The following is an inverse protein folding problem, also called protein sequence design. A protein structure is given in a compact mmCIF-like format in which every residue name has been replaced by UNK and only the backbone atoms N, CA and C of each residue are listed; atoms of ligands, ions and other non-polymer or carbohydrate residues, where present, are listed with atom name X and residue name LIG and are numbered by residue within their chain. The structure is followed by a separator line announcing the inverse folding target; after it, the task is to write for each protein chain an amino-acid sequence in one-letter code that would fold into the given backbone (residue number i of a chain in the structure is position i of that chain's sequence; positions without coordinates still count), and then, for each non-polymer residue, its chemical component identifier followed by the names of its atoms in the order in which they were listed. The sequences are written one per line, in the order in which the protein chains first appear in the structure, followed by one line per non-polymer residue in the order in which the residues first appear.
data_IF_353417699072
#
_entry.id   IF_353417699072
#
_cell.length_a   1.000
_cell.length_b   1.000
_cell.length_c   1.000
_cell.angle_alpha   90.00
_cell.angle_beta   90.00
_cell.angle_gamma   90.00
#
_symmetry.space_group_name_H-M   'P 1'
#
loop_
_entity.id
_entity.type
_entity.pdbx_description
1 polymer ?
#
# COMPACT_ATOMS: atom_id res chain seq x y z
N UNK A 1 -11.83 -7.18 -1.99
CA UNK A 1 -9.75 -7.10 -2.19
C UNK A 1 -9.46 -5.96 -0.87
N UNK A 2 -8.46 -6.34 -0.13
CA UNK A 2 -8.01 -6.25 1.19
C UNK A 2 -6.47 -6.05 1.62
N UNK A 3 -5.73 -5.26 1.58
CA UNK A 3 -4.35 -5.33 1.75
C UNK A 3 -3.92 -4.58 2.64
N UNK A 4 -2.79 -5.80 3.68
CA UNK A 4 -2.37 -5.51 4.69
C UNK A 4 -0.76 -4.97 4.66
N UNK A 5 -0.15 -3.62 4.92
CA UNK A 5 0.97 -3.44 4.70
C UNK A 5 1.47 -3.50 6.61
N UNK A 6 2.51 -4.16 6.79
CA UNK A 6 3.32 -4.35 7.98
C UNK A 6 4.31 -3.00 7.83
N UNK A 7 4.80 -2.16 8.44
CA UNK A 7 5.68 -1.16 8.82
C UNK A 7 6.66 -2.00 9.83
N UNK A 8 7.92 -0.87 9.84
CA UNK A 8 8.95 -1.92 10.70
C UNK A 8 8.35 -1.00 11.95
N UNK A 9 8.62 -1.44 12.82
CA UNK A 9 8.21 -0.63 14.23
C UNK A 9 7.08 -0.50 14.27
N UNK A 10 5.74 -0.40 14.01
CA UNK A 10 4.78 -0.60 13.85
C UNK A 10 4.36 -2.20 14.32
N UNK A 11 3.12 -2.43 15.27
CA UNK A 11 2.91 -3.79 15.85
C UNK A 11 1.55 -4.15 14.95
N UNK A 12 0.66 -3.39 14.46
CA UNK A 12 -0.72 -2.86 13.51
C UNK A 12 -0.28 -2.78 12.01
N UNK A 13 -0.94 -3.62 10.92
CA UNK A 13 -0.84 -3.43 9.78
C UNK A 13 -1.97 -2.00 9.38
N UNK A 14 -1.28 -1.05 8.05
CA UNK A 14 -1.98 -0.25 8.05
C UNK A 14 -3.27 -0.96 6.36
N UNK A 15 -3.86 -0.60 6.94
CA UNK A 15 -4.84 -1.60 6.08
C UNK A 15 -5.94 -0.79 5.23
N UNK A 16 -5.40 -1.43 3.43
CA UNK A 16 -6.60 -0.79 2.34
C UNK A 16 -7.50 -1.66 2.07
N UNK A 17 -8.44 -1.07 2.32
CA UNK A 17 -10.06 -1.60 1.44
C UNK A 17 -10.22 -1.25 0.23
N UNK A 18 -10.99 -1.96 -0.90
CA UNK A 18 -11.33 -1.62 -2.20
C UNK A 18 -12.16 -2.77 -2.88
N UNK A 19 -12.70 -2.09 -4.35
CA UNK A 19 -13.45 -2.96 -5.00
C UNK A 19 -11.97 -3.59 -6.02
N UNK A 20 -10.54 -2.70 -5.95
CA UNK A 20 -9.62 -3.54 -6.86
C UNK A 20 -8.89 -2.26 -6.23
N UNK A 21 -7.44 -3.11 -5.99
CA UNK A 21 -6.69 -2.53 -5.35
C UNK A 21 -4.93 -2.87 -6.02
N UNK A 22 -4.16 -2.14 -6.44
CA UNK A 22 -3.18 -1.76 -7.41
C UNK A 22 -1.95 -1.43 -6.55
N UNK A 23 -1.09 -2.22 -6.63
CA UNK A 23 0.00 -1.84 -6.04
C UNK A 23 1.57 -1.85 -7.17
N UNK A 24 2.21 -0.37 -7.03
CA UNK A 24 3.23 0.21 -7.90
C UNK A 24 4.66 0.44 -7.64
N UNK A 25 6.01 -0.20 -8.07
CA UNK A 25 7.19 0.16 -7.73
C UNK A 25 7.22 1.57 -8.13
N UNK A 26 7.42 2.71 -7.47
CA UNK A 26 7.56 3.82 -7.99
C UNK A 26 9.10 4.20 -6.87
N UNK A 27 10.02 4.68 -8.29
CA UNK A 27 10.95 5.92 -7.60
C UNK A 27 11.09 7.14 -7.84
N UNK A 28 10.75 7.72 -6.33
CA UNK A 28 10.88 9.81 -6.56
C UNK A 28 12.17 9.91 -6.13
N UNK A 29 12.80 10.47 -7.41
CA UNK A 29 13.96 11.54 -6.77
C UNK A 29 15.01 10.51 -6.17
N UNK A 30 15.24 9.46 -6.66
CA UNK A 30 16.20 8.20 -6.03
C UNK A 30 15.51 7.50 -4.93
N UNK A 31 14.33 7.68 -4.45
CA UNK A 31 13.99 7.20 -3.30
C UNK A 31 12.70 6.38 -3.93
N UNK A 32 12.55 4.88 -3.03
CA UNK A 32 12.03 4.04 -3.40
C UNK A 32 10.74 3.54 -2.68
N UNK A 33 9.28 3.58 -3.52
CA UNK A 33 7.90 3.69 -2.61
C UNK A 33 7.15 2.58 -3.87
N UNK A 34 6.56 2.05 -2.80
CA UNK A 34 5.22 1.28 -3.07
C UNK A 34 3.95 2.16 -3.29
N UNK A 35 3.01 2.77 -4.40
CA UNK A 35 2.05 3.34 -4.41
C UNK A 35 1.23 2.08 -4.18
N UNK A 36 0.08 2.52 -3.54
CA UNK A 36 -0.89 1.62 -3.25
C UNK A 36 -2.07 2.67 -3.81
N UNK A 37 -2.79 2.08 -4.43
CA UNK A 37 -4.00 2.55 -5.19
C UNK A 37 -4.87 1.76 -4.96
N UNK A 38 -6.27 2.21 -4.34
CA UNK A 38 -7.35 1.97 -3.54
C UNK A 38 -8.66 2.25 -4.25
N UNK A 39 -9.44 1.69 -4.85
CA UNK A 39 -10.88 2.07 -5.69
C UNK A 39 -11.95 1.53 -4.77
N UNK A 40 -12.80 2.41 -4.41
CA UNK A 40 -13.79 2.85 -3.49
C UNK A 40 -15.19 3.25 -3.99
N UNK A 41 -16.49 2.94 -4.40
CA UNK A 41 -17.50 3.71 -4.71
C UNK A 41 -17.10 4.55 -5.53
N UNK A 42 -16.50 4.10 -6.88
CA UNK A 42 -16.26 5.04 -8.05
C UNK A 42 -14.60 5.98 -7.55
N UNK A 43 -14.76 6.33 -6.59
CA UNK A 43 -13.49 7.42 -6.17
C UNK A 43 -12.29 6.10 -5.75
N UNK A 44 -10.76 6.80 -6.60
CA UNK A 44 -9.48 6.38 -6.45
C UNK A 44 -8.70 6.80 -5.33
N UNK A 45 -7.90 6.27 -4.68
CA UNK A 45 -6.83 7.23 -3.59
C UNK A 45 -5.86 6.81 -3.67
N UNK A 46 -4.39 6.81 -3.62
CA UNK A 46 -3.62 6.64 -3.79
C UNK A 46 -2.78 7.13 -2.50
N UNK A 47 -1.96 6.16 -2.01
CA UNK A 47 -1.06 6.52 -1.00
C UNK A 47 0.57 6.02 -1.35
N UNK A 48 1.49 6.70 -0.71
CA UNK A 48 3.20 6.16 -0.97
C UNK A 48 3.60 5.58 0.33
N UNK A 49 4.42 4.32 0.25
CA UNK A 49 4.32 3.98 1.53
C UNK A 49 6.25 3.72 1.02
N UNK A 50 7.43 4.12 1.49
CA UNK A 50 8.87 3.54 1.31
C UNK A 50 8.82 2.32 1.60
N UNK A 51 9.58 2.04 0.76
CA UNK A 51 10.26 0.15 0.68
C UNK A 51 10.89 0.08 1.87
N UNK A 52 11.88 0.97 1.94
CA UNK A 52 12.89 0.73 3.33
C UNK A 52 12.17 0.27 4.83
N UNK A 53 10.51 1.23 5.14
CA UNK A 53 9.71 0.82 6.02
C UNK A 53 9.03 -0.05 5.46
N UNK A 54 8.69 -0.74 4.71
CA UNK A 54 7.85 -1.94 4.68
C UNK A 54 8.68 -2.86 5.18
N UNK A 55 7.76 -3.93 6.34
CA UNK A 55 8.46 -5.08 6.45
C UNK A 55 7.77 -6.40 5.77
N UNK A 56 6.63 -5.94 5.58
CA UNK A 56 5.42 -7.07 4.83
C UNK A 56 4.35 -6.74 3.93
N UNK A 57 4.04 -7.37 2.59
CA UNK A 57 2.57 -6.52 2.33
C UNK A 57 2.33 -7.77 2.25
N UNK A 58 0.70 -7.96 2.95
CA UNK A 58 -0.19 -9.30 2.38
C UNK A 58 -1.61 -8.92 1.94
N UNK A 59 -1.90 -9.69 0.53
CA UNK A 59 -3.26 -9.37 0.20
C UNK A 59 -4.07 -10.82 0.61
N UNK A 60 -5.63 -10.10 0.57
CA UNK A 60 -6.80 -10.60 1.26
C UNK A 60 -7.59 -10.31 -0.44
N UNK A 61 -8.40 -11.96 -0.71
CA UNK A 61 -9.14 -11.36 -2.21
C UNK A 61 -10.53 -11.46 -1.45
#
# INVERSE_FOLDING_TARGET
MEVHIYLKGKPEATIFKGERIDILDINLQGKEYKQIRYFRKGISKSEYVSVNLINRIKTFE
#
